data_IF_467044367148
#
_entry.id   IF_467044367148
#
_cell.length_a   1.000
_cell.length_b   1.000
_cell.length_c   1.000
_cell.angle_alpha   90.00
_cell.angle_beta   90.00
_cell.angle_gamma   90.00
#
_symmetry.space_group_name_H-M   'P 1'
#
loop_
_entity.id
_entity.type
_entity.pdbx_description
1 polymer ?
#
# COMPACT_ATOMS: atom_id res chain seq x y z
N UNK A 1 -6.39 27.16 0.03
CA UNK A 1 -6.56 25.76 -1.44
C UNK A 1 -5.26 25.20 -1.23
N UNK A 2 -5.33 23.94 -1.23
CA UNK A 2 -3.50 23.56 -1.46
C UNK A 2 -3.14 23.05 -2.27
N UNK A 3 -2.06 23.39 -2.36
CA UNK A 3 -0.92 23.72 -4.04
C UNK A 3 -1.26 21.68 -4.11
N UNK A 4 -0.84 21.66 -5.77
CA UNK A 4 -0.85 20.28 -5.99
C UNK A 4 0.43 19.86 -5.22
N UNK A 5 1.67 20.33 -5.13
CA UNK A 5 2.82 20.02 -4.40
C UNK A 5 2.28 19.61 -3.07
N UNK A 6 1.99 20.37 -1.87
CA UNK A 6 1.44 20.58 -0.59
C UNK A 6 0.63 19.04 -0.95
N UNK A 7 -0.22 18.56 -1.60
CA UNK A 7 -1.09 17.42 -1.22
C UNK A 7 -0.09 16.67 -2.30
N UNK A 8 0.77 16.61 -2.79
CA UNK A 8 2.19 15.45 -2.99
C UNK A 8 2.79 15.23 -1.64
N UNK A 9 3.69 16.17 -0.86
CA UNK A 9 4.26 15.85 0.32
C UNK A 9 3.16 15.18 1.42
N UNK A 10 1.48 15.25 1.14
CA UNK A 10 0.79 14.97 1.93
C UNK A 10 0.55 13.42 1.85
N UNK A 11 0.82 12.80 0.74
CA UNK A 11 0.55 11.56 0.62
C UNK A 11 1.57 10.84 0.23
N UNK A 12 3.28 11.90 0.11
CA UNK A 12 4.33 11.01 0.13
C UNK A 12 4.67 10.34 2.03
N UNK A 13 4.16 11.88 2.92
CA UNK A 13 4.31 11.27 4.30
C UNK A 13 3.57 10.06 4.39
N UNK A 14 2.06 9.66 4.15
CA UNK A 14 1.29 8.46 4.20
C UNK A 14 1.99 7.60 3.63
N UNK A 15 2.51 7.39 2.48
CA UNK A 15 3.10 6.17 1.71
C UNK A 15 4.63 5.55 2.68
N UNK A 16 5.11 6.92 3.15
CA UNK A 16 6.22 6.29 3.77
C UNK A 16 5.46 5.95 5.18
N UNK A 17 4.92 6.30 6.16
CA UNK A 17 4.38 6.05 6.97
C UNK A 17 3.91 4.54 7.07
N UNK A 18 2.68 4.22 5.72
CA UNK A 18 2.46 3.07 5.69
C UNK A 18 3.81 1.79 5.41
N UNK A 19 4.51 2.12 4.42
CA UNK A 19 5.82 1.26 4.04
C UNK A 19 6.43 0.82 5.82
N UNK A 20 7.00 1.83 6.77
CA UNK A 20 7.12 1.83 7.43
C UNK A 20 6.33 0.79 8.70
N UNK A 21 5.08 1.52 8.64
CA UNK A 21 4.23 0.13 9.61
C UNK A 21 4.25 -1.26 8.66
N UNK A 22 4.43 -1.33 7.18
CA UNK A 22 4.27 -2.72 7.20
C UNK A 22 5.21 -3.78 7.04
N UNK A 23 6.82 -2.81 6.86
CA UNK A 23 7.90 -3.12 6.94
C UNK A 23 7.97 -3.77 8.63
N UNK A 24 7.59 -3.05 9.73
CA UNK A 24 8.39 -3.29 11.29
C UNK A 24 6.95 -4.55 11.14
N UNK A 25 5.62 -4.44 11.00
CA UNK A 25 4.82 -5.81 11.20
C UNK A 25 5.37 -6.67 10.69
N UNK A 26 5.51 -6.57 9.40
CA UNK A 26 6.68 -7.86 8.70
C UNK A 26 7.35 -8.45 9.30
N UNK A 27 8.58 -7.92 9.98
CA UNK A 27 9.52 -8.32 10.45
C UNK A 27 9.08 -8.59 11.86
N UNK A 28 8.33 -7.74 12.68
CA UNK A 28 7.87 -8.43 14.16
C UNK A 28 7.15 -9.68 13.77
N UNK A 29 6.18 -9.58 13.08
CA UNK A 29 5.45 -10.40 12.67
C UNK A 29 6.09 -12.23 12.68
N UNK A 30 7.63 -11.77 12.01
CA UNK A 30 8.39 -13.15 11.65
C UNK A 30 8.81 -13.56 13.18
N UNK A 31 9.61 -12.68 14.09
CA UNK A 31 10.02 -13.34 15.77
C UNK A 31 8.66 -13.85 16.14
N UNK A 32 7.49 -13.64 16.21
CA UNK A 32 6.71 -13.99 17.20
C UNK A 32 6.27 -15.78 16.41
N UNK A 33 6.52 -15.84 15.01
CA UNK A 33 6.86 -17.13 13.97
C UNK A 33 7.19 -18.10 14.63
N UNK A 34 8.84 -17.56 14.29
CA UNK A 34 9.96 -18.44 14.93
C UNK A 34 9.57 -18.32 16.22
N UNK A 35 9.27 -17.80 17.52
CA UNK A 35 9.21 -17.75 18.64
C UNK A 35 7.95 -18.60 19.01
N UNK A 36 6.56 -19.37 18.13
CA UNK A 36 5.90 -20.03 17.72
C UNK A 36 4.96 -19.31 19.08
N UNK A 37 4.60 -18.02 19.24
CA UNK A 37 3.97 -17.31 20.28
C UNK A 37 2.60 -17.07 19.76
N UNK A 38 1.56 -17.07 20.41
CA UNK A 38 0.13 -17.11 20.11
C UNK A 38 -0.68 -15.89 19.55
N UNK A 39 -1.49 -16.63 18.44
CA UNK A 39 -1.56 -15.69 16.98
C UNK A 39 -2.35 -14.14 17.52
N UNK A 40 -2.50 -13.79 18.46
CA UNK A 40 -2.88 -12.71 19.38
C UNK A 40 -1.54 -11.42 19.09
N UNK A 41 -0.77 -11.85 19.34
CA UNK A 41 0.76 -10.96 19.16
C UNK A 41 0.77 -10.50 17.55
N UNK A 42 0.12 -11.60 16.30
CA UNK A 42 0.24 -10.82 15.32
C UNK A 42 -0.66 -9.50 15.35
N UNK A 43 -1.60 -9.33 15.46
CA UNK A 43 -2.83 -8.68 16.01
C UNK A 43 -2.62 -7.54 16.82
N UNK A 44 -1.64 -7.49 17.78
CA UNK A 44 -0.79 -6.40 18.49
C UNK A 44 0.42 -5.73 17.41
N UNK A 45 1.14 -6.45 17.00
CA UNK A 45 1.97 -6.30 16.31
C UNK A 45 1.58 -5.23 15.12
N UNK A 46 0.27 -5.52 14.52
CA UNK A 46 0.00 -5.14 13.33
C UNK A 46 -0.48 -3.24 13.55
N UNK A 47 -1.29 -3.61 14.69
CA UNK A 47 -2.13 -2.78 15.31
C UNK A 47 -1.11 -1.48 16.06
N UNK A 48 0.32 -1.83 16.65
CA UNK A 48 1.31 -1.29 17.05
C UNK A 48 1.65 -0.78 16.24
N UNK A 49 2.45 -1.29 15.25
CA UNK A 49 3.49 -0.57 14.09
C UNK A 49 2.58 0.44 13.40
N UNK A 50 1.35 0.30 13.07
CA UNK A 50 0.67 1.69 12.51
C UNK A 50 0.33 2.45 13.87
N UNK A 51 -0.42 2.60 14.94
CA UNK A 51 -0.29 3.44 15.62
C UNK A 51 0.87 3.89 16.22
N UNK A 52 2.12 3.20 16.28
CA UNK A 52 3.07 4.05 16.86
C UNK A 52 3.81 5.00 15.15
N UNK A 53 3.62 4.50 14.27
CA UNK A 53 4.17 5.35 12.79
C UNK A 53 3.61 6.11 12.98
N UNK A 54 2.06 6.43 12.97
CA UNK A 54 1.11 7.08 12.93
C UNK A 54 1.45 8.00 13.93
N UNK A 55 0.83 8.02 15.21
CA UNK A 55 1.17 8.64 16.31
C UNK A 55 2.32 9.16 16.50
N UNK A 56 3.71 8.94 15.69
CA UNK A 56 4.85 9.56 16.18
C UNK A 56 4.35 11.37 15.00
N UNK A 57 4.21 10.94 13.91
CA UNK A 57 3.66 12.55 13.41
C UNK A 57 2.65 13.29 13.43
N UNK A 58 1.95 12.42 14.60
CA UNK A 58 0.63 13.14 15.23
C UNK A 58 0.15 14.61 14.93
N UNK A 59 1.55 15.68 15.21
CA UNK A 59 1.43 17.11 14.79
C UNK A 59 1.20 17.45 13.55
N UNK A 60 1.20 16.85 12.31
CA UNK A 60 1.35 16.85 11.43
C UNK A 60 -0.15 16.41 10.25
N UNK A 61 -0.43 16.01 11.25
CA UNK A 61 -1.35 15.42 11.13
C UNK A 61 -2.83 16.57 10.41
N UNK A 62 -2.88 17.46 11.37
CA UNK A 62 -3.77 18.66 11.04
C UNK A 62 -3.30 19.48 9.88
N UNK A 63 -2.39 19.21 9.10
CA UNK A 63 -2.26 19.73 8.00
C UNK A 63 -2.01 18.47 6.58
N UNK A 64 -1.71 17.47 6.69
CA UNK A 64 -1.60 16.33 6.36
C UNK A 64 -3.23 15.97 5.63
N UNK A 65 -4.26 15.52 6.40
CA UNK A 65 -5.50 15.04 6.24
C UNK A 65 -5.99 15.98 5.40
N UNK A 66 -6.64 17.39 5.83
CA UNK A 66 -6.94 18.32 4.83
C UNK A 66 -6.52 18.20 3.11
N UNK A 67 -5.09 18.00 3.30
CA UNK A 67 -4.59 18.26 2.18
C UNK A 67 -5.25 16.50 1.12
N UNK A 68 -5.09 15.28 1.64
CA UNK A 68 -5.90 14.24 1.54
C UNK A 68 -7.35 14.46 1.45
N UNK A 69 -7.93 15.25 1.95
CA UNK A 69 -9.33 15.45 1.80
C UNK A 69 -9.75 15.78 0.45
N UNK A 70 -8.48 17.07 0.26
CA UNK A 70 -8.73 17.54 -1.18
C UNK A 70 -8.87 16.81 -2.43
N UNK A 71 -7.48 16.22 -2.46
CA UNK A 71 -7.33 15.18 -3.58
C UNK A 71 -8.84 14.23 -3.55
N UNK A 72 -8.62 13.59 -2.83
CA UNK A 72 -10.34 12.88 -2.41
C UNK A 72 -11.19 13.05 -3.45
N UNK A 73 -11.58 14.36 -2.94
CA UNK A 73 -12.83 15.14 -3.83
C UNK A 73 -13.01 14.94 -5.34
N UNK A 74 -11.71 14.89 -5.38
CA UNK A 74 -11.85 14.22 -7.28
C UNK A 74 -12.56 13.39 -7.81
N UNK A 75 -12.00 12.23 -7.08
CA UNK A 75 -12.79 10.75 -7.23
C UNK A 75 -14.07 10.83 -7.23
N UNK A 76 -14.63 11.41 -6.23
CA UNK A 76 -16.20 11.69 -5.65
C UNK A 76 -16.92 12.17 -6.95
N UNK A 77 -16.28 13.00 -7.61
CA UNK A 77 -16.80 13.29 -9.16
C UNK A 77 -16.85 12.75 -10.18
N UNK A 78 -16.39 11.02 -10.21
CA UNK A 78 -16.53 10.33 -11.06
C UNK A 78 -17.63 9.64 -11.36
N UNK A 79 -18.02 9.51 -12.63
CA UNK A 79 -19.21 8.70 -12.75
C UNK A 79 -18.97 7.14 -11.78
N UNK A 80 -20.57 6.87 -11.60
CA UNK A 80 -20.21 5.73 -10.82
C UNK A 80 -19.99 4.31 -11.37
N UNK A 81 -19.32 3.95 -12.88
CA UNK A 81 -18.54 3.40 -13.22
C UNK A 81 -17.55 3.16 -13.03
N UNK A 82 -16.58 4.59 -13.35
CA UNK A 82 -15.48 4.07 -13.17
C UNK A 82 -15.01 4.78 -11.25
N UNK A 83 -15.82 4.67 -10.28
CA UNK A 83 -15.55 4.46 -8.72
C UNK A 83 -15.84 2.97 -8.74
N UNK A 84 -17.06 2.24 -9.28
CA UNK A 84 -16.95 0.75 -9.33
C UNK A 84 -16.26 0.00 -9.52
N UNK A 85 -15.14 0.37 -11.30
CA UNK A 85 -14.29 -0.23 -11.54
C UNK A 85 -13.08 0.01 -10.61
N UNK A 86 -12.74 1.06 -10.01
CA UNK A 86 -12.03 1.37 -9.28
C UNK A 86 -11.86 0.49 -8.19
N UNK A 87 -12.98 0.96 -7.51
CA UNK A 87 -13.39 0.16 -6.02
C UNK A 87 -12.64 -1.28 -6.40
N UNK A 88 -13.43 -2.33 -7.47
CA UNK A 88 -13.00 -3.39 -7.64
C UNK A 88 -11.39 -3.85 -8.24
N UNK A 89 -11.14 -2.97 -8.06
CA UNK A 89 -9.08 -2.46 -8.46
C UNK A 89 -8.54 -2.94 -7.16
N UNK A 90 -8.95 -2.09 -6.13
CA UNK A 90 -8.64 -2.48 -4.39
C UNK A 90 -9.11 -3.94 -4.12
N UNK A 91 -10.67 -4.01 -4.06
CA UNK A 91 -11.54 -5.12 -3.22
C UNK A 91 -11.04 -6.06 -3.48
N UNK A 92 -11.38 -6.51 -4.69
CA UNK A 92 -11.28 -7.85 -5.53
C UNK A 92 -10.59 -8.53 -5.01
N UNK A 93 -9.02 -8.55 -5.23
CA UNK A 93 -8.55 -9.19 -4.30
C UNK A 93 -7.86 -9.54 -3.15
N UNK A 94 -8.54 -8.38 -2.41
CA UNK A 94 -8.39 -8.36 -0.97
C UNK A 94 -9.67 -9.32 -0.21
N UNK A 95 -10.43 -9.10 -1.01
CA UNK A 95 -11.57 -10.46 -0.60
C UNK A 95 -11.46 -11.70 -1.45
N UNK A 96 -10.59 -11.82 -2.38
CA UNK A 96 -10.34 -13.08 -2.76
C UNK A 96 -9.76 -14.20 -1.85
N UNK A 97 -8.87 -13.57 -0.91
CA UNK A 97 -7.74 -14.35 0.08
C UNK A 97 -8.84 -14.63 0.75
N UNK A 98 -9.93 -14.50 1.22
CA UNK A 98 -10.97 -15.60 1.84
C UNK A 98 -11.36 -16.31 1.78
N UNK A 99 -11.15 -16.41 0.11
CA UNK A 99 -11.13 -17.81 -0.17
C UNK A 99 -10.57 -17.98 -1.34
N UNK A 100 -9.28 -17.73 -1.26
CA UNK A 100 -8.02 -18.42 -1.72
C UNK A 100 -6.62 -17.72 -1.03
N UNK A 101 -6.86 -18.62 0.60
CA UNK A 101 -5.79 -18.18 1.40
C UNK A 101 -4.32 -18.50 0.77
N UNK A 102 -4.28 -19.59 0.17
CA UNK A 102 -3.05 -19.80 -0.27
C UNK A 102 -2.14 -19.12 -1.24
N UNK A 103 -3.05 -18.34 -1.79
CA UNK A 103 -2.71 -17.40 -2.45
C UNK A 103 -2.45 -15.91 -2.19
N UNK A 104 -2.24 -15.43 -0.59
CA UNK A 104 -2.32 -14.64 -0.02
C UNK A 104 -1.05 -13.47 -0.78
N UNK A 105 0.08 -14.37 -0.80
CA UNK A 105 1.14 -13.26 -1.44
C UNK A 105 0.94 -12.58 -2.64
N UNK A 106 0.00 -13.16 -3.28
CA UNK A 106 -0.13 -12.89 -4.81
C UNK A 106 -1.03 -11.47 -4.87
N UNK A 107 -2.28 -11.79 -3.91
CA UNK A 107 -3.32 -11.40 -4.12
C UNK A 107 -3.34 -9.93 -3.25
N UNK A 108 -2.37 -9.80 -2.54
CA UNK A 108 -2.46 -8.86 -1.57
C UNK A 108 -1.30 -7.88 -2.24
N UNK A 109 -0.15 -8.44 -3.44
CA UNK A 109 0.62 -7.77 -4.04
C UNK A 109 -0.73 -7.12 -5.45
N UNK A 110 -1.04 -8.06 -6.15
CA UNK A 110 -2.27 -7.55 -7.25
C UNK A 110 -3.18 -6.40 -6.66
N UNK A 111 -3.54 -6.76 -5.07
CA UNK A 111 -4.47 -5.28 -4.71
C UNK A 111 -3.94 -4.18 -4.42
N UNK A 112 -2.92 -4.21 -4.21
CA UNK A 112 -2.17 -2.80 -4.06
C UNK A 112 -1.66 -2.28 -5.59
N UNK A 113 -1.27 -3.48 -6.51
CA UNK A 113 -0.91 -2.99 -7.60
C UNK A 113 -2.08 -2.76 -8.38
N UNK A 114 -3.44 -2.87 -8.74
CA UNK A 114 -4.52 -2.77 -9.07
C UNK A 114 -4.62 -1.29 -8.87
N UNK A 115 -4.81 -1.21 -7.73
CA UNK A 115 -5.65 -0.37 -7.10
C UNK A 115 -4.60 1.24 -7.29
N UNK A 116 -3.59 1.07 -7.27
CA UNK A 116 -2.70 2.64 -7.47
C UNK A 116 -3.28 2.80 -8.24
N UNK A 117 -2.43 1.37 -9.67
CA UNK A 117 -2.56 2.08 -10.73
C UNK A 117 -3.99 2.43 -11.46
N UNK A 118 -4.85 1.84 -11.35
CA UNK A 118 -6.36 2.21 -11.35
C UNK A 118 -6.54 3.37 -11.12
N UNK A 119 -6.17 3.88 -9.67
CA UNK A 119 -6.02 4.99 -9.14
C UNK A 119 -5.60 6.47 -10.30
N UNK A 120 -4.33 6.18 -10.38
CA UNK A 120 -3.94 7.13 -11.06
C UNK A 120 -4.17 7.11 -12.80
N UNK A 121 -4.61 6.18 -13.27
CA UNK A 121 -5.06 6.54 -14.82
C UNK A 121 -6.10 7.23 -14.32
N UNK A 122 -7.22 7.21 -13.36
CA UNK A 122 -8.62 7.43 -13.51
C UNK A 122 -8.27 9.16 -12.82
N UNK A 123 -7.39 9.38 -11.74
CA UNK A 123 -7.03 10.68 -11.11
C UNK A 123 -6.51 11.42 -12.62
N UNK A 124 -5.62 11.30 -13.38
CA UNK A 124 -4.84 11.70 -14.18
C UNK A 124 -5.98 11.75 -15.65
N UNK A 125 -7.19 10.78 -15.85
CA UNK A 125 -7.73 11.08 -17.13
C UNK A 125 -9.18 11.35 -16.81
N UNK A 126 -9.63 11.53 -15.63
CA UNK A 126 -11.11 12.19 -15.11
C UNK A 126 -10.67 12.95 -14.11
N UNK A 127 -9.63 13.90 -13.55
CA UNK A 127 -9.66 14.84 -13.17
C UNK A 127 -8.14 15.73 -13.44
N UNK A 128 -7.73 14.94 -14.21
CA UNK A 128 -6.66 15.53 -14.32
C UNK A 128 -5.27 16.17 -13.48
N UNK A 129 -5.13 15.24 -12.54
CA UNK A 129 -4.50 14.99 -11.15
C UNK A 129 -3.31 14.35 -11.86
N UNK A 130 -1.98 14.83 -11.93
CA UNK A 130 -0.89 14.24 -11.42
C UNK A 130 -0.30 13.22 -10.55
N UNK A 131 -0.50 11.86 -10.26
CA UNK A 131 -0.17 11.14 -8.92
C UNK A 131 0.67 10.43 -9.31
N UNK A 132 1.78 10.73 -9.95
CA UNK A 132 2.85 9.47 -10.09
C UNK A 132 3.54 8.65 -9.27
N UNK A 133 3.37 9.08 -7.83
CA UNK A 133 3.70 8.23 -6.58
C UNK A 133 2.97 7.25 -6.66
N UNK A 134 1.52 7.07 -6.78
CA UNK A 134 0.47 6.02 -7.27
C UNK A 134 1.22 5.04 -7.94
N UNK A 135 1.37 5.46 -9.36
CA UNK A 135 2.20 4.60 -10.27
C UNK A 135 3.32 3.71 -9.75
N UNK A 136 3.99 4.51 -9.23
CA UNK A 136 5.45 3.76 -9.04
C UNK A 136 4.25 2.51 -7.86
N UNK A 137 3.97 2.85 -6.74
CA UNK A 137 3.42 2.03 -6.08
C UNK A 137 3.17 0.97 -6.78
N UNK A 138 2.18 1.09 -7.45
CA UNK A 138 1.97 0.01 -8.79
C UNK A 138 2.32 -0.70 -9.79
N UNK A 139 3.37 -0.23 -10.21
CA UNK A 139 4.16 -0.60 -10.81
C UNK A 139 5.19 -1.84 -10.24
N UNK A 140 5.73 -1.23 -9.54
CA UNK A 140 6.74 -1.73 -8.13
C UNK A 140 5.78 -3.29 -7.48
N UNK A 141 4.63 -2.96 -7.03
CA UNK A 141 3.38 -4.64 -6.94
C UNK A 141 3.42 -5.19 -7.38
N UNK A 142 2.87 -4.90 -8.74
CA UNK A 142 2.51 -5.70 -9.80
C UNK A 142 3.63 -6.49 -10.39
N UNK A 143 5.24 -5.83 -10.67
CA UNK A 143 6.73 -6.53 -11.08
C UNK A 143 6.59 -7.59 -9.89
N UNK A 144 6.28 -7.58 -8.51
CA UNK A 144 6.58 -8.17 -8.00
C UNK A 144 5.89 -9.49 -7.26
N UNK A 145 4.68 -9.69 -8.42
CA UNK A 145 4.13 -10.98 -8.80
C UNK A 145 4.87 -12.36 -9.03
N UNK A 146 5.26 -11.82 -10.26
CA UNK A 146 6.57 -12.83 -10.67
C UNK A 146 7.46 -12.88 -10.09
N UNK A 147 7.90 -12.25 -9.37
CA UNK A 147 9.31 -12.43 -8.15
C UNK A 147 8.49 -13.07 -7.40
N UNK A 148 7.24 -13.10 -6.34
CA UNK A 148 6.85 -13.73 -5.57
C UNK A 148 6.45 -15.45 -6.01
N UNK A 149 6.01 -15.40 -7.51
CA UNK A 149 6.07 -16.86 -8.05
C UNK A 149 7.16 -17.65 -7.88
N UNK A 150 7.92 -16.91 -8.57
CA UNK A 150 9.39 -17.60 -8.32
C UNK A 150 10.01 -18.30 -7.27
N UNK A 151 9.90 -17.30 -6.17
CA UNK A 151 9.94 -17.57 -4.86
C UNK A 151 9.36 -18.58 -4.18
N UNK A 152 8.13 -19.08 -4.48
CA UNK A 152 7.51 -19.34 -3.83
C UNK A 152 7.55 -21.04 -4.50
N UNK A 153 7.87 -21.21 -5.49
CA UNK A 153 8.14 -22.43 -6.77
C UNK A 153 9.10 -22.97 -6.85
N UNK A 154 10.59 -21.83 -6.31
CA UNK A 154 12.02 -22.27 -6.74
C UNK A 154 12.82 -23.09 -5.42
N UNK A 155 12.26 -22.59 -4.15
CA UNK A 155 12.53 -22.63 -2.93
C UNK A 155 11.65 -23.57 -2.51
N UNK A 156 12.42 -24.85 -1.91
CA UNK A 156 11.27 -26.00 -1.47
C UNK A 156 9.88 -25.09 -0.81
N UNK A 157 9.37 -25.31 -1.28
CA UNK A 157 7.73 -24.66 -0.56
C UNK A 157 7.52 -24.48 0.49
N UNK A 158 8.27 -23.10 0.83
CA UNK A 158 7.87 -22.14 1.99
C UNK A 158 7.02 -21.02 1.89
N UNK A 159 6.07 -21.33 1.53
CA UNK A 159 4.66 -20.25 1.64
C UNK A 159 4.82 -18.77 2.52
N UNK A 160 5.32 -19.97 3.84
CA UNK A 160 5.93 -18.58 4.80
C UNK A 160 7.26 -17.58 4.09
N UNK A 161 8.25 -17.61 3.69
CA UNK A 161 8.53 -16.56 3.55
C UNK A 161 8.15 -16.11 1.80
N UNK A 162 7.73 -16.64 1.07
CA UNK A 162 6.80 -15.86 0.20
C UNK A 162 5.92 -14.59 0.71
N UNK A 163 5.41 -15.37 1.92
CA UNK A 163 4.17 -14.25 1.79
C UNK A 163 4.84 -13.44 3.25
N UNK A 164 6.13 -13.59 3.95
CA UNK A 164 6.86 -12.10 4.19
C UNK A 164 7.75 -11.08 3.28
N UNK A 165 8.02 -11.84 1.99
CA UNK A 165 8.37 -11.46 1.28
C UNK A 165 7.71 -10.55 0.14
N UNK A 166 6.27 -11.22 0.39
CA UNK A 166 5.83 -10.08 -0.59
C UNK A 166 5.11 -8.73 -0.01
N UNK A 167 4.86 -8.55 1.97
CA UNK A 167 4.88 -8.02 2.35
C UNK A 167 5.96 -6.89 2.28
N UNK A 168 7.43 -7.14 2.34
CA UNK A 168 8.44 -6.41 2.20
C UNK A 168 8.49 -5.51 0.87
N UNK A 169 8.04 -6.15 -0.23
CA UNK A 169 7.88 -5.96 -1.50
C UNK A 169 7.07 -4.69 -1.66
N UNK A 170 6.08 -4.95 -0.61
CA UNK A 170 4.71 -3.44 -0.62
C UNK A 170 5.30 -2.74 0.30
N UNK A 171 6.24 -2.71 1.25
CA UNK A 171 6.77 -1.74 2.18
C UNK A 171 7.75 -0.80 1.56
N UNK A 172 8.62 -1.42 0.36
CA UNK A 172 9.06 -0.87 -0.86
C UNK A 172 8.77 -0.45 -1.79
N UNK A 173 7.54 -0.73 -2.13
CA UNK A 173 6.47 0.24 -3.50
C UNK A 173 6.23 1.24 -2.73
N UNK A 174 5.67 1.23 -1.42
CA UNK A 174 5.17 2.42 -0.76
C UNK A 174 6.30 3.67 -0.57
N UNK A 175 7.47 2.75 0.10
CA UNK A 175 8.73 3.51 0.36
C UNK A 175 9.16 4.62 -0.92
N UNK A 176 9.52 3.58 -1.71
CA UNK A 176 9.60 4.29 -3.02
C UNK A 176 9.29 5.21 -3.64
N UNK A 177 7.11 4.96 -3.70
CA UNK A 177 6.22 6.16 -4.12
C UNK A 177 5.76 7.28 -2.93
N UNK A 178 6.36 7.11 -2.13
CA UNK A 178 6.51 7.98 -0.68
C UNK A 178 7.78 8.73 -0.53
N UNK A 179 9.09 8.47 -0.88
CA UNK A 179 10.45 9.14 -0.93
C UNK A 179 10.10 9.97 -2.34
N UNK A 180 9.76 9.08 -3.33
CA UNK A 180 9.49 10.47 -4.64
C UNK A 180 8.44 11.43 -4.47
N UNK A 181 7.33 10.66 -3.72
CA UNK A 181 6.68 12.26 -3.45
C UNK A 181 7.16 12.88 -2.80
N UNK A 182 7.62 13.32 -2.21
CA UNK A 182 9.01 14.08 -1.08
C UNK A 182 9.49 14.63 -1.45
N UNK A 183 10.60 13.97 -2.14
CA UNK A 183 11.69 14.33 -3.57
C UNK A 183 11.29 15.36 -4.09
N UNK A 184 9.93 14.95 -4.73
CA UNK A 184 9.88 15.89 -6.19
C UNK A 184 9.52 17.45 -5.75
N UNK A 185 10.19 18.15 -6.48
CA UNK A 185 9.88 19.38 -6.17
C UNK A 185 8.83 20.28 -7.16
N UNK A 186 8.52 19.89 -8.15
CA UNK A 186 7.79 20.00 -9.32
C UNK A 186 6.34 19.60 -9.17
#
# INVERSE_FOLDING_TARGET
MYSPLEVRHAFGLLFIGVAISVGLASILSEVIFEQKDPFYYYVIIWLGSFTITFGAIFGKWKNIIPAIRARMKNSVKWSASIKAINGLCWATPFAAIGALPSMYQYLILLGIGLGNTSTYFFMKKFSSVSNTEQIIVGAISLVAIPVAILIDTSFVSNQTIAVILSRLMIAIAYGAGGIFAILHKK
#
